data_IF_066221817507
#
_entry.id   IF_066221817507
#
_cell.length_a   1.000
_cell.length_b   1.000
_cell.length_c   1.000
_cell.angle_alpha   90.00
_cell.angle_beta   90.00
_cell.angle_gamma   90.00
#
_symmetry.space_group_name_H-M   'P 1'
#
loop_
_entity.id
_entity.type
_entity.pdbx_description
1 polymer ?
#
# COMPACT_ATOMS: atom_id res chain seq x y z
N UNK A 1 -14.92 -19.06 -6.82
CA UNK A 1 -14.41 -18.09 -7.72
C UNK A 1 -13.13 -17.49 -7.95
N UNK A 2 -12.34 -17.56 -9.15
CA UNK A 2 -11.36 -17.24 -9.10
C UNK A 2 -11.06 -15.73 -9.19
N UNK A 3 -10.21 -14.85 -8.65
CA UNK A 3 -9.83 -13.42 -9.07
C UNK A 3 -8.36 -13.21 -9.94
N UNK A 4 -8.51 -12.27 -10.80
CA UNK A 4 -7.15 -11.81 -11.54
C UNK A 4 -6.10 -11.60 -10.57
N UNK A 5 -6.32 -11.03 -9.50
CA UNK A 5 -5.06 -10.25 -9.03
C UNK A 5 -6.25 -10.23 -6.82
N UNK A 6 -4.75 -10.86 -6.20
CA UNK A 6 -5.40 -10.91 -5.18
C UNK A 6 -4.21 -10.28 -4.19
N UNK A 7 -5.01 -8.55 -3.48
CA UNK A 7 -3.83 -7.94 -2.93
C UNK A 7 -3.53 -7.91 -1.28
N UNK A 8 -2.73 -8.62 -0.83
CA UNK A 8 -2.89 -8.86 1.21
C UNK A 8 -1.93 -7.21 1.47
N UNK A 9 -2.83 -7.24 2.56
CA UNK A 9 -2.75 -5.99 3.09
C UNK A 9 -3.48 -4.36 2.10
N UNK A 10 -3.64 -3.43 2.98
CA UNK A 10 -4.27 -2.24 2.35
C UNK A 10 -3.68 -0.81 3.20
N UNK A 11 -2.28 -1.26 3.21
CA UNK A 11 -1.14 0.14 3.47
C UNK A 11 -0.75 0.44 2.29
N UNK A 12 0.27 1.48 2.27
CA UNK A 12 0.46 2.58 1.32
C UNK A 12 0.79 2.14 0.30
N UNK A 13 1.08 0.70 0.12
CA UNK A 13 1.91 -0.15 -0.95
C UNK A 13 0.46 -0.58 -1.85
N UNK A 14 -0.37 -1.14 -0.75
CA UNK A 14 -1.91 -2.17 -1.13
C UNK A 14 -2.73 -1.34 -1.64
N UNK A 15 -3.06 -0.14 -1.51
CA UNK A 15 -3.87 1.40 -1.83
C UNK A 15 -3.55 1.74 -3.37
N UNK A 16 -1.98 1.84 -3.35
CA UNK A 16 -1.24 2.13 -4.58
C UNK A 16 -1.68 1.43 -5.85
N UNK A 17 -1.61 -0.14 -5.65
CA UNK A 17 -2.13 -1.57 -6.16
C UNK A 17 -3.27 -1.45 -6.57
N UNK A 18 -4.05 -1.25 -5.79
CA UNK A 18 -5.54 -1.13 -6.18
C UNK A 18 -6.13 0.13 -7.02
N UNK A 19 -5.79 1.33 -6.82
CA UNK A 19 -5.58 2.19 -7.38
C UNK A 19 -5.65 2.55 -9.09
N UNK A 20 -4.00 1.60 -9.19
CA UNK A 20 -3.62 1.51 -10.09
C UNK A 20 -4.52 0.47 -10.91
N UNK A 21 -4.59 -0.82 -10.47
CA UNK A 21 -6.10 -1.76 -11.11
C UNK A 21 -7.67 -1.36 -10.64
N UNK A 22 -7.77 -0.15 -10.64
CA UNK A 22 -9.43 0.51 -10.31
C UNK A 22 -9.99 0.27 -11.64
N UNK A 23 -9.08 0.75 -12.74
CA UNK A 23 -9.57 0.86 -14.25
C UNK A 23 -9.67 -0.11 -15.36
N UNK A 24 -9.05 -1.28 -14.94
CA UNK A 24 -8.48 -2.26 -15.73
C UNK A 24 -9.33 -3.50 -16.23
N UNK A 25 -10.58 -3.21 -15.52
CA UNK A 25 -11.63 -4.41 -15.83
C UNK A 25 -11.13 -5.88 -15.20
N UNK A 26 -10.23 -5.87 -14.44
CA UNK A 26 -9.63 -7.40 -13.49
C UNK A 26 -10.80 -7.48 -12.15
N UNK A 27 -11.19 -8.27 -12.07
CA UNK A 27 -11.36 -8.96 -11.02
C UNK A 27 -10.63 -8.81 -9.69
N UNK A 28 -10.22 -7.84 -8.82
CA UNK A 28 -9.61 -7.35 -7.61
C UNK A 28 -10.02 -8.11 -6.47
N UNK A 29 -8.94 -8.59 -5.53
CA UNK A 29 -9.82 -8.90 -3.91
C UNK A 29 -8.26 -8.35 -3.34
N UNK A 30 -8.78 -7.54 -2.30
CA UNK A 30 -7.91 -6.81 -1.10
C UNK A 30 -8.33 -7.56 0.14
N UNK A 31 -6.95 -8.28 1.11
CA UNK A 31 -7.60 -8.76 2.02
C UNK A 31 -6.82 -7.99 2.90
N UNK A 32 -7.62 -7.14 3.96
CA UNK A 32 -6.83 -6.37 4.84
C UNK A 32 -7.37 -6.32 6.38
N UNK A 33 -6.35 -7.01 7.22
CA UNK A 33 -6.55 -7.38 8.44
C UNK A 33 -7.30 -6.85 9.56
N UNK A 34 -6.75 -5.29 8.89
CA UNK A 34 -7.45 -4.27 10.32
C UNK A 34 -9.03 -3.70 9.63
N UNK A 35 -9.77 -2.98 10.36
CA UNK A 35 -11.09 -2.62 10.29
C UNK A 35 -10.85 -1.63 8.97
N UNK A 36 -9.89 -0.88 8.68
CA UNK A 36 -9.85 0.22 7.66
C UNK A 36 -8.65 0.38 6.91
N UNK A 37 -8.59 0.57 6.07
CA UNK A 37 -7.17 1.11 4.89
C UNK A 37 -6.14 1.95 5.58
N UNK A 38 -5.24 2.00 5.52
CA UNK A 38 -4.02 3.11 5.74
C UNK A 38 -3.24 3.10 7.10
N UNK A 39 -4.05 2.01 8.05
CA UNK A 39 -3.96 2.14 9.55
C UNK A 39 -2.31 3.18 9.39
N UNK A 40 -1.35 2.68 9.27
CA UNK A 40 -0.14 3.31 9.62
C UNK A 40 0.21 5.03 8.54
N UNK A 41 -0.38 4.97 7.61
CA UNK A 41 -0.13 5.93 6.78
C UNK A 41 -1.25 6.99 8.06
N UNK A 42 -2.43 7.01 8.60
CA UNK A 42 -3.01 7.89 9.72
C UNK A 42 -2.53 8.10 10.96
N UNK A 43 -1.70 7.24 11.36
CA UNK A 43 -0.77 7.69 12.41
C UNK A 43 0.82 8.79 12.07
N UNK A 44 0.82 8.47 10.86
CA UNK A 44 2.42 9.07 10.47
C UNK A 44 2.20 10.64 10.27
N UNK A 45 3.33 11.28 10.65
CA UNK A 45 3.03 13.08 10.83
C UNK A 45 2.49 13.26 11.74
N UNK A 46 2.31 12.47 12.91
CA UNK A 46 1.54 13.05 13.93
C UNK A 46 -0.08 13.29 13.33
N UNK A 47 -0.93 12.51 12.23
CA UNK A 47 -2.13 12.16 11.95
C UNK A 47 -2.26 12.80 10.98
N UNK A 48 -1.40 14.13 10.30
CA UNK A 48 -0.75 14.79 9.02
C UNK A 48 -0.95 13.76 7.84
N UNK A 49 0.09 13.07 8.16
CA UNK A 49 0.92 12.08 6.85
C UNK A 49 1.72 12.85 5.94
N UNK A 50 3.02 12.47 6.55
CA UNK A 50 4.03 12.84 5.74
C UNK A 50 4.00 12.16 4.54
N UNK A 51 3.86 12.47 3.33
CA UNK A 51 3.76 11.72 2.39
C UNK A 51 5.10 11.45 1.25
N UNK A 52 5.82 12.49 1.43
CA UNK A 52 7.61 12.30 1.07
C UNK A 52 8.01 13.36 1.47
N UNK A 53 9.23 13.41 1.39
CA UNK A 53 10.29 14.27 1.24
C UNK A 53 10.53 15.17 0.00
N UNK A 54 11.00 16.26 0.08
CA UNK A 54 10.97 17.47 -0.71
C UNK A 54 12.30 17.44 -1.20
N UNK A 55 13.17 16.42 -0.86
CA UNK A 55 14.76 16.39 -1.44
C UNK A 55 14.69 15.86 -2.76
N UNK A 56 15.90 16.39 -3.48
CA UNK A 56 16.50 15.55 -4.55
C UNK A 56 16.28 14.24 -4.36
N UNK A 57 16.72 13.32 -5.75
CA UNK A 57 17.07 12.11 -5.73
C UNK A 57 18.15 11.66 -5.06
N UNK A 58 19.28 12.94 -5.06
CA UNK A 58 20.72 12.16 -4.63
C UNK A 58 20.09 12.11 -3.32
N UNK A 59 20.08 13.53 -2.44
CA UNK A 59 19.93 13.44 -0.81
C UNK A 59 18.91 12.53 -0.61
N UNK A 60 17.54 12.28 -1.20
CA UNK A 60 16.54 11.01 -0.99
C UNK A 60 17.43 9.77 -0.79
N UNK A 61 18.36 9.35 -1.70
CA UNK A 61 18.97 8.11 -1.65
C UNK A 61 19.99 7.94 -0.42
N UNK A 62 20.81 8.96 -0.65
CA UNK A 62 21.59 8.66 0.36
C UNK A 62 21.14 8.66 1.68
N UNK A 63 19.99 9.50 1.90
CA UNK A 63 19.32 9.51 3.66
C UNK A 63 18.60 7.93 3.84
N UNK A 64 18.52 7.11 2.62
CA UNK A 64 18.26 5.60 2.88
C UNK A 64 18.79 4.59 3.15
N UNK A 65 19.21 4.00 4.24
CA UNK A 65 20.30 2.80 4.58
C UNK A 65 20.39 1.96 3.02
N UNK A 66 21.49 1.71 2.16
CA UNK A 66 21.70 1.65 1.73
C UNK A 66 20.34 1.48 -0.30
N UNK A 67 20.02 2.87 0.05
CA UNK A 67 19.42 3.47 -1.17
C UNK A 67 19.51 3.42 -2.51
N UNK A 68 20.76 3.42 -2.69
CA UNK A 68 21.37 3.08 -3.90
C UNK A 68 19.41 2.51 -4.85
N UNK A 69 19.21 1.44 -4.64
CA UNK A 69 17.94 0.32 -5.41
C UNK A 69 16.61 1.58 -5.79
N UNK A 70 16.71 2.66 -5.00
CA UNK A 70 15.29 3.36 -4.93
C UNK A 70 15.79 4.67 -6.29
N UNK A 71 16.53 4.71 -6.39
CA UNK A 71 17.46 6.13 -7.70
C UNK A 71 16.43 5.86 -8.56
N UNK A 72 16.39 4.30 -9.31
CA UNK A 72 15.43 4.58 -10.67
C UNK A 72 13.85 4.56 -10.34
N UNK A 73 13.49 4.35 -9.01
CA UNK A 73 12.14 4.59 -8.61
C UNK A 73 11.70 5.79 -8.07
N UNK A 74 12.47 6.01 -7.70
CA UNK A 74 12.38 7.70 -7.59
C UNK A 74 12.44 8.52 -8.85
N UNK A 75 12.96 8.65 -9.82
CA UNK A 75 13.04 8.79 -11.00
C UNK A 75 12.15 8.39 -12.52
N UNK A 76 11.48 7.12 -12.01
CA UNK A 76 10.21 6.51 -12.95
C UNK A 76 9.30 6.71 -12.30
N UNK A 77 8.76 6.93 -10.65
CA UNK A 77 7.83 7.85 -10.10
C UNK A 77 7.80 9.02 -9.49
N UNK A 78 7.07 9.86 -9.73
CA UNK A 78 6.38 10.96 -9.58
C UNK A 78 5.49 11.33 -8.31
N UNK A 79 5.49 11.16 -7.19
CA UNK A 79 4.68 11.20 -6.36
C UNK A 79 3.79 12.33 -5.94
N UNK A 80 4.22 13.56 -6.45
CA UNK A 80 3.40 15.10 -6.60
C UNK A 80 2.91 14.51 -7.41
N UNK A 81 2.97 14.49 -8.77
CA UNK A 81 2.15 14.30 -9.91
C UNK A 81 1.16 13.28 -9.75
N UNK A 82 1.26 12.16 -9.20
CA UNK A 82 0.54 11.24 -8.81
C UNK A 82 -0.98 12.17 -8.03
N UNK A 83 -0.53 12.64 -6.71
CA UNK A 83 -1.61 13.32 -5.84
C UNK A 83 -2.04 14.69 -6.59
N UNK A 84 -1.38 15.31 -7.59
CA UNK A 84 -2.09 16.61 -8.49
C UNK A 84 -2.92 16.19 -8.76
N UNK A 85 -2.75 14.65 -9.42
CA UNK A 85 -3.84 14.07 -10.74
C UNK A 85 -5.15 13.90 -10.01
N UNK A 86 -4.79 13.05 -8.74
CA UNK A 86 -6.15 13.31 -7.47
C UNK A 86 -6.60 13.85 -7.16
N UNK A 87 -6.67 15.68 -7.41
CA UNK A 87 -6.70 16.60 -6.99
C UNK A 87 -6.22 16.76 -5.42
N UNK A 88 -5.15 15.82 -4.50
CA UNK A 88 -4.72 16.04 -3.31
C UNK A 88 -3.65 17.09 -3.67
N UNK A 89 -4.00 18.57 -2.81
CA UNK A 89 -2.56 19.56 -2.83
C UNK A 89 -1.95 19.43 -1.62
N UNK A 90 -1.00 19.20 -2.04
CA UNK A 90 0.26 19.39 -1.10
C UNK A 90 0.71 20.62 -0.22
N UNK A 91 1.63 20.64 0.65
CA UNK A 91 2.48 22.16 1.36
C UNK A 91 3.40 21.30 1.45
N UNK A 92 4.19 22.09 1.68
CA UNK A 92 5.88 21.86 2.07
C UNK A 92 6.14 22.17 3.40
N UNK A 93 7.12 21.68 4.42
CA UNK A 93 7.02 22.34 5.49
C UNK A 93 8.14 21.99 5.72
N UNK A 94 9.27 22.87 5.91
CA UNK A 94 10.62 21.96 5.72
C UNK A 94 11.03 21.15 4.61
N UNK A 95 11.82 20.43 5.23
CA UNK A 95 11.73 19.42 3.83
C UNK A 95 10.88 18.34 3.75
N UNK A 96 9.44 17.94 4.17
CA UNK A 96 8.50 17.28 4.54
C UNK A 96 7.60 17.87 2.96
N UNK A 97 7.34 16.88 2.81
CA UNK A 97 5.34 17.47 1.93
C UNK A 97 3.98 16.80 2.95
N UNK A 98 2.99 17.32 2.93
CA UNK A 98 1.98 17.02 3.69
C UNK A 98 0.91 17.66 2.69
N UNK A 99 -0.53 16.81 3.48
CA UNK A 99 -1.51 17.28 2.53
C UNK A 99 -1.65 19.03 2.92
N UNK A 100 -1.95 19.58 2.47
CA UNK A 100 -2.86 20.60 2.14
C UNK A 100 -3.69 20.99 3.53
N UNK A 101 -4.44 20.10 3.72
CA UNK A 101 -5.25 19.81 4.47
C UNK A 101 -4.94 19.33 5.66
N UNK A 102 -3.79 19.07 6.27
CA UNK A 102 -3.26 18.34 7.87
C UNK A 102 -3.67 16.93 7.64
N UNK A 103 -4.19 16.37 7.15
CA UNK A 103 -5.39 15.54 7.43
C UNK A 103 -5.05 14.11 6.69
N UNK A 104 -4.79 12.56 7.80
CA UNK A 104 -3.92 12.00 7.01
C UNK A 104 -4.84 11.26 6.16
N UNK A 105 -5.96 11.60 6.42
CA UNK A 105 -7.20 10.44 5.58
C UNK A 105 -7.50 11.16 4.57
N UNK A 106 -7.54 12.32 3.78
CA UNK A 106 -7.04 12.48 3.15
C UNK A 106 -6.36 11.99 1.80
N UNK A 107 -5.22 12.23 2.35
CA UNK A 107 -4.24 11.22 1.48
C UNK A 107 -4.48 9.42 1.24
N UNK A 108 -5.54 8.53 2.38
CA UNK A 108 -6.40 7.57 1.89
C UNK A 108 -7.08 7.84 0.90
N UNK A 109 -7.83 8.59 1.63
CA UNK A 109 -9.33 8.47 0.12
C UNK A 109 -9.09 8.71 -1.40
N UNK A 110 -7.64 9.60 -1.31
CA UNK A 110 -7.21 9.98 -2.46
C UNK A 110 -6.90 8.58 -3.69
N UNK A 111 -6.89 7.43 -2.91
CA UNK A 111 -6.54 6.23 -3.70
C UNK A 111 -8.00 5.54 -4.28
N UNK A 112 -8.06 5.30 -5.08
CA UNK A 112 -9.29 4.88 -6.19
C UNK A 112 -9.44 3.20 -5.55
N UNK A 113 -10.69 2.73 -5.24
CA UNK A 113 -10.64 1.23 -4.51
C UNK A 113 -11.79 0.80 -4.88
N UNK A 114 -12.77 1.73 -5.67
CA UNK A 114 -14.51 2.09 -5.87
C UNK A 114 -14.87 0.36 -7.09
N UNK A 115 -13.77 -0.17 -7.49
CA UNK A 115 -13.87 -1.25 -8.89
C UNK A 115 -13.27 -2.52 -7.91
N UNK A 116 -12.63 -2.33 -6.60
CA UNK A 116 -12.03 -3.33 -5.97
C UNK A 116 -12.47 -3.64 -4.46
N UNK A 117 -13.18 -5.01 -4.86
CA UNK A 117 -14.01 -6.09 -3.88
C UNK A 117 -12.72 -5.98 -2.56
N UNK A 118 -12.99 -5.44 -1.61
CA UNK A 118 -12.52 -5.11 -0.17
C UNK A 118 -12.68 -5.70 1.13
N UNK A 119 -12.20 -6.75 1.36
CA UNK A 119 -12.15 -7.80 2.73
C UNK A 119 -11.45 -6.95 4.31
N UNK A 120 -12.19 -6.87 4.85
CA UNK A 120 -11.64 -5.81 5.82
C UNK A 120 -11.75 -7.05 7.41
N UNK A 121 -10.93 -6.87 8.14
CA UNK A 121 -10.98 -7.99 9.22
C UNK A 121 -10.49 -9.11 9.32
N UNK A 122 -9.97 -9.32 7.65
CA UNK A 122 -9.79 -10.86 7.04
C UNK A 122 -7.81 -10.72 7.02
N UNK A 123 -7.30 -11.75 7.54
CA UNK A 123 -5.99 -11.80 7.87
C UNK A 123 -5.99 -12.76 7.10
N UNK A 124 -4.85 -12.71 6.13
CA UNK A 124 -3.87 -13.99 5.62
C UNK A 124 -3.01 -14.67 6.63
N UNK A 125 -3.33 -16.39 6.62
CA UNK A 125 -2.59 -16.98 7.58
C UNK A 125 -1.42 -17.58 6.60
N UNK A 126 -1.74 -18.07 5.64
CA UNK A 126 -0.99 -19.22 4.52
C UNK A 126 -0.98 -18.54 3.13
N UNK A 127 -0.26 -19.23 2.23
CA UNK A 127 0.20 -18.81 1.02
C UNK A 127 -0.14 -20.20 0.59
N UNK A 128 -0.82 -20.44 -0.36
CA UNK A 128 -1.23 -21.85 -1.48
C UNK A 128 -0.41 -21.82 -2.50
N UNK A 129 0.22 -22.97 -2.62
CA UNK A 129 1.30 -23.35 -3.75
C UNK A 129 0.54 -24.25 -4.19
N UNK A 130 0.45 -24.05 -5.93
CA UNK A 130 0.89 -25.99 -6.76
C UNK A 130 2.02 -25.73 -7.74
N UNK A 131 1.86 -26.88 -8.11
CA UNK A 131 4.12 -27.18 -8.68
C UNK A 131 4.36 -25.82 -8.61
N UNK A 132 4.75 -25.03 -7.28
CA UNK A 132 5.50 -24.04 -6.96
C UNK A 132 5.32 -22.36 -7.88
N UNK A 133 4.10 -22.52 -7.82
CA UNK A 133 3.30 -21.67 -8.55
C UNK A 133 2.23 -20.91 -7.30
N UNK A 134 2.42 -19.77 -6.80
CA UNK A 134 1.69 -19.03 -6.32
C UNK A 134 0.27 -18.98 -6.28
N UNK A 135 -0.62 -19.82 -6.00
CA UNK A 135 -2.31 -19.92 -6.53
C UNK A 135 -3.31 -19.54 -5.97
N UNK A 136 -3.23 -19.21 -4.46
CA UNK A 136 -4.22 -18.56 -3.39
C UNK A 136 -3.43 -18.19 -2.66
N UNK A 137 -4.61 -18.06 -1.28
CA UNK A 137 -4.08 -17.55 -0.05
C UNK A 137 -5.60 -17.99 0.55
N UNK A 138 -4.83 -18.70 2.15
CA UNK A 138 -5.81 -18.94 2.81
C UNK A 138 -5.95 -17.89 4.13
N UNK A 139 -7.16 -17.61 4.39
CA UNK A 139 -7.36 -16.12 5.66
C UNK A 139 -7.76 -17.44 6.96
N UNK A 140 -8.08 -16.53 8.03
CA UNK A 140 -9.01 -16.76 8.98
C UNK A 140 -10.60 -16.91 8.72
N UNK A 141 -10.91 -16.92 7.66
CA UNK A 141 -12.41 -16.76 7.64
C UNK A 141 -12.35 -17.44 6.08
N UNK A 142 -11.57 -17.92 5.25
CA UNK A 142 -12.00 -18.15 3.78
C UNK A 142 -11.03 -18.41 3.01
N UNK A 143 -10.92 -19.45 1.75
CA UNK A 143 -9.38 -19.61 0.97
C UNK A 143 -9.96 -18.90 -0.44
N UNK A 144 -9.05 -18.32 -1.03
CA UNK A 144 -9.40 -17.18 -2.21
C UNK A 144 -8.27 -17.82 -3.38
N UNK A 145 -8.44 -18.22 -4.36
CA UNK A 145 -7.99 -18.61 -5.76
C UNK A 145 -7.43 -17.03 -6.68
N UNK A 146 -6.37 -17.01 -6.86
CA UNK A 146 -6.01 -15.79 -7.94
C UNK A 146 -4.89 -16.25 -8.69
N UNK A 147 -4.79 -15.68 -10.18
CA UNK A 147 -3.65 -15.78 -11.17
C UNK A 147 -2.59 -15.42 -10.94
N UNK A 148 -2.71 -14.05 -9.40
CA UNK A 148 -1.03 -13.28 -9.13
C UNK A 148 -1.81 -12.90 -8.06
N UNK A 149 -0.98 -12.99 -7.42
CA UNK A 149 -0.78 -12.20 -5.69
C UNK A 149 0.11 -11.64 -5.34
N UNK A 150 -0.10 -10.07 -4.93
CA UNK A 150 0.59 -9.02 -4.46
C UNK A 150 0.59 -8.78 -2.81
N UNK A 151 1.96 -8.97 -2.64
CA UNK A 151 1.93 -9.09 -1.09
C UNK A 151 2.47 -7.59 -0.51
N UNK A 152 1.61 -7.07 -0.23
CA UNK A 152 1.50 -5.20 0.79
C UNK A 152 1.06 -5.58 2.47
N UNK A 153 1.15 -6.77 2.71
CA UNK A 153 1.61 -6.56 4.81
C UNK A 153 2.41 -6.06 5.12
N UNK A 154 3.58 -5.37 4.41
CA UNK A 154 4.23 -4.10 5.33
C UNK A 154 5.08 -4.78 5.77
N UNK A 155 5.92 -4.39 6.59
CA UNK A 155 7.44 -5.05 7.43
C UNK A 155 7.14 -5.13 8.83
N UNK A 156 7.70 -5.39 9.91
CA UNK A 156 7.88 -5.78 11.43
C UNK A 156 8.10 -3.71 11.90
N UNK A 157 7.94 -2.94 11.45
CA UNK A 157 8.28 -1.47 12.41
C UNK A 157 7.06 -1.25 13.42
N UNK A 158 5.88 -1.33 12.70
CA UNK A 158 5.27 -1.27 13.53
C UNK A 158 3.48 -2.07 13.68
N UNK A 159 4.01 -3.30 14.46
CA UNK A 159 2.80 -4.24 14.55
C UNK A 159 1.80 -3.83 14.85
N UNK A 160 1.14 -2.54 15.92
CA UNK A 160 -0.29 -2.15 16.31
C UNK A 160 -1.19 -1.69 14.78
N UNK A 161 -0.74 -1.71 13.70
CA UNK A 161 -0.79 -1.00 12.66
C UNK A 161 -1.48 -2.37 11.54
N UNK A 162 -1.03 -3.18 12.09
CA UNK A 162 -1.46 -4.65 11.08
C UNK A 162 0.35 -4.68 10.98
N UNK A 163 1.53 -4.19 10.72
CA UNK A 163 2.82 -4.54 9.72
C UNK A 163 2.88 -5.25 11.46
N UNK A 164 3.27 -6.39 10.94
CA UNK A 164 3.82 -7.49 12.40
C UNK A 164 4.43 -8.31 11.85
N UNK A 165 4.99 -8.64 10.95
CA UNK A 165 5.93 -9.25 9.70
C UNK A 165 5.32 -11.08 9.45
N UNK A 166 3.96 -11.08 10.16
CA UNK A 166 3.72 -12.64 9.66
C UNK A 166 4.09 -12.84 8.37
N UNK A 167 3.96 -12.41 7.75
CA UNK A 167 3.79 -12.91 5.76
C UNK A 167 5.40 -12.89 5.70
N UNK A 168 6.98 -12.42 6.56
CA UNK A 168 7.89 -13.11 6.23
C UNK A 168 8.38 -14.37 6.98
N UNK A 169 7.66 -15.15 7.28
CA UNK A 169 7.87 -16.34 7.92
C UNK A 169 6.63 -17.67 7.12
N UNK A 170 6.28 -17.16 5.95
CA UNK A 170 5.39 -18.19 5.26
C UNK A 170 6.18 -18.03 3.70
#
# INVERSE_FOLDING_TARGET
>A
MQYDVIIIGLGSSGLMVADRLNDSGLRVLVLEQNKRAGVKLLLTGNGRCNVMSSDNAEDFVAAVHNGRFLRNAYHKYNVKKFFDKHNLKLKQENRRLYPASEKARDVVNTFKTDHTKINYKEKVEDLIFEENKLVGVRTNIDTYYGKNVVICAGGKTYPQSGSDGTLHRI
#
